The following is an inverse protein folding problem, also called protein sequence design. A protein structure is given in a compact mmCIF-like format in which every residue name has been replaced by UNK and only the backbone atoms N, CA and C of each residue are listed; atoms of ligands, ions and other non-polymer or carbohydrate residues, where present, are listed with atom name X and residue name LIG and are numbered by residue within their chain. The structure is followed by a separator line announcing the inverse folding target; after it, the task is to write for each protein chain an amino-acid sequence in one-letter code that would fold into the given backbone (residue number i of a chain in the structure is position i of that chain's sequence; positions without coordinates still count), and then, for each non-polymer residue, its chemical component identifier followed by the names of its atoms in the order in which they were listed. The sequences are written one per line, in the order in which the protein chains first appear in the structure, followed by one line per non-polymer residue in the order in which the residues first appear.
data_IF_972239609652
#
_entry.id   IF_972239609652
#
_cell.length_a   1.000
_cell.length_b   1.000
_cell.length_c   1.000
_cell.angle_alpha   90.00
_cell.angle_beta   90.00
_cell.angle_gamma   90.00
#
_symmetry.space_group_name_H-M   'P 1'
#
loop_
_entity.id
_entity.type
_entity.pdbx_description
1 polymer ?
#
# COMPACT_ATOMS: atom_id res chain seq x y z
N UNK A 1 21.08 -2.83 -5.32
CA UNK A 1 21.18 -4.07 -4.68
C UNK A 1 21.25 -3.62 -3.60
N UNK A 2 22.42 -2.59 -2.73
CA UNK A 2 22.33 -2.52 -1.54
C UNK A 2 21.56 -1.75 -0.81
N UNK A 3 20.34 -0.96 -1.53
CA UNK A 3 19.39 -0.23 -0.36
C UNK A 3 18.38 -1.13 -0.36
N UNK A 4 17.65 -1.87 -1.22
CA UNK A 4 16.88 -3.12 -0.96
C UNK A 4 16.85 -4.22 -0.05
N UNK A 5 18.44 -4.32 0.25
CA UNK A 5 19.06 -5.53 1.21
C UNK A 5 19.31 -4.61 2.60
N UNK A 6 19.05 -3.42 2.66
CA UNK A 6 18.93 -2.85 3.80
C UNK A 6 17.44 -2.61 4.26
N UNK A 7 16.32 -1.80 3.13
CA UNK A 7 15.06 -2.06 3.89
C UNK A 7 14.65 -3.38 3.58
N UNK A 8 14.86 -4.61 3.58
CA UNK A 8 14.54 -5.92 4.12
C UNK A 8 15.15 -6.02 5.45
N UNK A 9 15.93 -5.36 6.05
CA UNK A 9 16.25 -5.34 7.61
C UNK A 9 15.66 -4.43 8.61
N UNK A 10 14.70 -3.48 8.07
CA UNK A 10 13.93 -2.40 8.57
C UNK A 10 12.29 -3.29 8.96
N UNK A 11 12.70 -3.22 10.53
CA UNK A 11 11.36 -4.31 10.71
C UNK A 11 10.44 -3.45 10.92
N UNK A 12 9.98 -2.13 10.38
CA UNK A 12 8.96 -1.44 10.25
C UNK A 12 8.12 -1.44 8.59
N UNK A 13 9.08 -1.80 7.98
CA UNK A 13 9.06 -2.19 6.48
C UNK A 13 8.20 -3.21 6.29
N UNK A 14 7.16 -3.39 5.67
CA UNK A 14 6.55 -5.24 5.58
C UNK A 14 6.89 -5.35 4.05
N UNK A 15 7.56 -6.98 4.97
CA UNK A 15 8.57 -7.62 4.06
C UNK A 15 7.49 -8.13 2.31
N UNK A 16 6.12 -7.97 2.76
CA UNK A 16 5.47 -8.34 1.45
C UNK A 16 5.40 -7.22 0.34
N UNK A 17 6.15 -6.31 0.30
CA UNK A 17 6.65 -5.54 -0.77
C UNK A 17 7.29 -6.29 -1.91
N UNK A 18 8.17 -7.12 -0.87
CA UNK A 18 9.31 -7.99 -2.00
C UNK A 18 8.88 -9.33 -3.18
N UNK A 19 7.46 -9.14 -2.37
CA UNK A 19 6.50 -10.75 -3.11
C UNK A 19 6.10 -10.44 -4.49
N UNK A 20 7.17 -11.94 -4.93
CA UNK A 20 6.53 -11.89 -5.90
C UNK A 20 5.30 -12.40 -6.19
N UNK A 21 4.74 -12.36 -7.77
CA UNK A 21 3.43 -13.22 -7.87
C UNK A 21 3.16 -14.11 -7.14
N UNK A 22 3.81 -15.07 -7.46
CA UNK A 22 3.90 -16.84 -6.69
C UNK A 22 3.64 -16.48 -5.36
N UNK A 23 4.66 -15.55 -4.62
CA UNK A 23 4.17 -15.61 -3.25
C UNK A 23 2.98 -14.55 -2.81
N UNK A 24 2.43 -13.62 -3.43
CA UNK A 24 1.21 -13.25 -2.99
C UNK A 24 0.36 -14.92 -3.32
N UNK A 25 -0.19 -15.04 -4.48
CA UNK A 25 -0.38 -16.06 -4.66
C UNK A 25 -0.59 -17.50 -3.75
N UNK A 26 0.54 -17.83 -3.02
CA UNK A 26 0.47 -18.88 -2.05
C UNK A 26 0.09 -17.88 -0.88
N UNK A 27 0.68 -17.19 -0.84
CA UNK A 27 0.04 -16.07 0.40
C UNK A 27 -1.52 -16.24 0.78
N UNK A 28 -2.06 -16.09 -0.30
CA UNK A 28 -3.56 -15.76 -0.65
C UNK A 28 -4.70 -18.01 -0.36
N UNK A 29 -3.59 -18.44 -0.74
CA UNK A 29 -3.60 -19.91 -0.12
C UNK A 29 -3.58 -19.97 1.39
N UNK A 30 -2.27 -20.05 1.56
CA UNK A 30 -2.23 -20.25 3.41
C UNK A 30 -3.26 -19.32 4.12
N UNK A 31 -3.92 -18.01 3.65
CA UNK A 31 -4.67 -17.30 4.39
C UNK A 31 -6.44 -18.75 4.08
N UNK A 32 -6.38 -19.60 3.72
CA UNK A 32 -7.36 -20.57 3.31
C UNK A 32 -7.70 -19.82 2.13
N UNK A 33 -8.33 -19.23 1.03
CA UNK A 33 -8.43 -18.96 0.07
C UNK A 33 -7.85 -19.52 -1.16
N UNK A 34 -7.25 -21.06 -1.31
CA UNK A 34 -6.51 -21.40 -2.52
C UNK A 34 -7.55 -21.36 -3.76
N UNK A 35 -8.69 -20.92 -4.33
CA UNK A 35 -9.83 -20.84 -5.13
C UNK A 35 -9.44 -19.27 -5.49
N UNK A 36 -9.22 -18.42 -4.66
CA UNK A 36 -8.87 -16.73 -5.19
C UNK A 36 -6.85 -17.06 -6.07
N UNK A 37 -5.83 -18.07 -5.61
CA UNK A 37 -4.59 -18.28 -6.34
C UNK A 37 -4.58 -17.71 -7.86
N UNK A 38 -5.55 -18.46 -8.17
CA UNK A 38 -5.31 -18.15 -9.90
C UNK A 38 -5.68 -16.65 -10.33
N UNK A 39 -6.72 -16.26 -9.57
CA UNK A 39 -7.18 -14.73 -9.55
C UNK A 39 -6.15 -13.95 -9.66
N UNK A 40 -5.60 -13.84 -8.56
CA UNK A 40 -4.28 -12.98 -7.93
C UNK A 40 -2.81 -13.18 -9.05
N UNK A 41 -2.92 -14.16 -9.47
CA UNK A 41 -1.23 -14.54 -10.17
C UNK A 41 -2.42 -13.95 -11.37
N UNK A 42 -3.10 -14.26 -12.01
CA UNK A 42 -3.83 -13.79 -13.60
C UNK A 42 -3.81 -12.34 -13.91
N UNK A 43 -4.00 -11.52 -12.61
CA UNK A 43 -4.16 -10.38 -12.86
C UNK A 43 -2.81 -9.66 -12.61
N UNK A 44 -1.71 -10.30 -12.47
CA UNK A 44 -0.12 -10.08 -11.65
C UNK A 44 -0.04 -9.23 -10.70
N UNK A 45 -0.87 -9.52 -9.50
CA UNK A 45 -0.97 -8.77 -8.33
C UNK A 45 0.52 -9.56 -7.50
N UNK A 46 1.27 -8.36 -7.30
CA UNK A 46 2.61 -8.99 -6.72
C UNK A 46 2.38 -8.14 -5.33
N UNK A 47 3.79 -8.08 -4.58
CA UNK A 47 3.33 -7.32 -3.03
C UNK A 47 3.25 -5.95 -2.96
N UNK A 48 3.97 -5.18 -4.42
CA UNK A 48 3.73 -3.44 -4.18
C UNK A 48 2.45 -3.49 -4.75
N UNK A 49 1.45 -4.20 -5.57
CA UNK A 49 0.10 -4.26 -6.25
C UNK A 49 -1.05 -4.10 -4.78
N UNK A 50 -0.54 -4.89 -3.80
CA UNK A 50 -1.13 -5.36 -2.32
C UNK A 50 -1.34 -3.96 -1.90
N UNK A 51 -0.66 -2.92 -1.78
CA UNK A 51 -0.81 -1.15 -1.25
C UNK A 51 -2.37 -0.85 -1.64
N UNK A 52 -2.37 -1.27 -3.35
CA UNK A 52 -3.64 -0.64 -4.00
C UNK A 52 -5.17 -0.95 -4.02
N UNK A 53 -5.11 -2.66 -3.09
CA UNK A 53 -6.07 -3.68 -3.05
C UNK A 53 -6.76 -3.46 -2.61
N UNK A 54 -7.83 -2.48 -2.28
CA UNK A 54 -9.24 -2.32 -1.46
C UNK A 54 -10.17 -3.28 -1.88
N UNK A 55 -11.27 -3.24 -1.02
CA UNK A 55 -12.61 -3.83 -1.45
C UNK A 55 -13.16 -3.57 -2.46
N UNK A 56 -12.68 -2.54 -2.95
CA UNK A 56 -13.40 -1.83 -4.44
C UNK A 56 -12.89 -2.84 -5.94
N UNK A 57 -11.92 -2.95 -5.25
CA UNK A 57 -10.76 -3.94 -6.69
C UNK A 57 -11.14 -5.09 -6.62
N UNK A 58 -11.29 -5.67 -5.46
CA UNK A 58 -11.78 -7.03 -5.46
C UNK A 58 -12.23 -8.00 -6.05
N UNK A 59 -13.65 -7.53 -6.14
CA UNK A 59 -14.62 -7.65 -7.46
C UNK A 59 -14.03 -7.87 -9.21
N UNK A 60 -13.20 -7.46 -9.46
CA UNK A 60 -12.41 -6.88 -10.72
C UNK A 60 -11.82 -7.57 -10.87
N UNK A 61 -11.05 -8.33 -10.05
CA UNK A 61 -9.73 -9.73 -9.93
C UNK A 61 -10.21 -10.72 -9.72
N UNK A 62 -11.45 -10.93 -9.34
CA UNK A 62 -12.40 -11.90 -9.13
C UNK A 62 -12.78 -12.75 -7.90
N UNK A 63 -12.56 -11.82 -6.79
CA UNK A 63 -13.12 -12.22 -5.57
C UNK A 63 -14.62 -11.38 -5.87
N UNK A 64 -15.90 -12.23 -5.87
CA UNK A 64 -17.63 -11.68 -5.56
C UNK A 64 -18.19 -11.69 -4.22
N UNK A 65 -17.18 -12.69 -3.67
CA UNK A 65 -18.22 -12.89 -2.41
C UNK A 65 -17.69 -11.95 -1.34
N UNK A 66 -18.64 -11.20 -0.46
CA UNK A 66 -18.46 -10.16 0.24
C UNK A 66 -18.02 -10.23 1.60
N UNK A 67 -18.01 -11.81 2.18
CA UNK A 67 -17.08 -11.99 3.47
C UNK A 67 -16.01 -12.33 3.10
N UNK A 68 -15.50 -13.04 2.14
CA UNK A 68 -14.04 -13.28 1.42
C UNK A 68 -13.56 -11.81 1.30
N UNK A 69 -14.37 -10.54 0.78
CA UNK A 69 -13.63 -9.21 0.74
C UNK A 69 -13.27 -9.10 1.71
N UNK A 70 -14.42 -9.38 2.90
CA UNK A 70 -13.61 -8.50 4.68
C UNK A 70 -12.68 -9.46 4.60
N UNK A 71 -12.31 -10.38 4.98
CA UNK A 71 -11.03 -10.96 5.53
C UNK A 71 -9.72 -10.72 4.53
N UNK A 72 -10.31 -10.71 3.34
CA UNK A 72 -9.41 -10.37 2.53
C UNK A 72 -8.39 -9.15 2.48
N UNK A 73 -9.39 -8.13 2.87
CA UNK A 73 -8.86 -6.87 2.91
C UNK A 73 -8.55 -6.79 4.27
N UNK A 74 -9.17 -7.14 5.33
CA UNK A 74 -8.30 -7.49 6.75
C UNK A 74 -7.39 -7.90 6.68
N UNK A 75 -6.66 -8.65 6.08
CA UNK A 75 -5.75 -9.98 6.13
C UNK A 75 -4.58 -8.57 5.14
N UNK A 76 -4.76 -7.91 4.17
CA UNK A 76 -4.14 -7.17 3.62
C UNK A 76 -3.30 -6.32 4.36
N UNK A 77 -4.29 -5.31 5.46
CA UNK A 77 -3.92 -4.32 6.03
C UNK A 77 -3.18 -4.70 7.65
N UNK A 78 -3.50 -5.83 7.35
CA UNK A 78 -2.40 -6.81 8.91
C UNK A 78 -0.95 -6.59 8.43
N UNK A 79 -1.24 -7.18 7.16
CA UNK A 79 0.68 -7.42 6.23
C UNK A 79 1.07 -6.29 6.03
N UNK A 80 0.10 -5.13 5.69
CA UNK A 80 0.99 -4.01 5.18
C UNK A 80 1.68 -3.39 6.28
N UNK A 81 1.17 -3.83 7.85
CA UNK A 81 0.89 -3.00 9.04
C UNK A 81 0.35 -1.83 8.94
N UNK A 82 -0.81 -1.51 8.13
CA UNK A 82 -1.49 -0.24 8.48
C UNK A 82 -2.79 -0.04 9.31
N UNK A 83 -2.99 1.02 9.93
CA UNK A 83 -4.00 0.98 10.97
C UNK A 83 -5.30 1.52 9.79
N UNK A 84 -6.50 0.55 10.19
CA UNK A 84 -7.68 0.84 9.71
C UNK A 84 -8.10 2.33 9.93
N UNK A 85 -8.45 3.35 8.60
CA UNK A 85 -8.95 4.68 9.31
C UNK A 85 -10.38 4.33 9.59
N UNK A 86 -10.25 4.76 11.16
CA UNK A 86 -11.51 4.82 12.02
C UNK A 86 -12.44 6.02 11.08
N UNK A 87 -13.83 5.99 11.25
CA UNK A 87 -14.88 6.68 10.52
C UNK A 87 -14.72 8.62 11.49
N UNK A 88 -13.67 8.29 12.42
CA UNK A 88 -14.13 9.44 13.48
C UNK A 88 -12.33 9.82 13.54
N UNK A 89 -11.87 9.79 12.56
CA UNK A 89 -10.57 9.85 12.59
C UNK A 89 -10.63 11.64 12.15
N UNK A 90 -9.74 12.59 12.87
CA UNK A 90 -9.86 14.08 12.29
C UNK A 90 -9.29 14.34 11.13
N UNK A 91 -10.10 14.94 10.54
CA UNK A 91 -10.16 15.73 8.93
C UNK A 91 -8.49 16.89 9.45
N UNK A 92 -8.03 16.97 10.33
CA UNK A 92 -7.19 17.83 10.75
C UNK A 92 -5.73 17.41 10.52
N UNK A 93 -5.43 15.86 10.64
CA UNK A 93 -4.41 14.07 10.40
C UNK A 93 -4.51 14.23 8.98
N UNK A 94 -3.21 13.88 8.64
CA UNK A 94 -2.65 13.80 7.24
C UNK A 94 -3.21 12.33 7.10
N UNK A 95 -3.85 12.89 5.61
CA UNK A 95 -4.95 11.58 5.66
C UNK A 95 -4.08 10.33 5.51
N UNK A 96 -3.12 9.76 5.90
CA UNK A 96 -2.60 8.59 5.94
C UNK A 96 -1.27 8.25 6.66
N UNK A 97 -1.33 7.45 7.39
CA UNK A 97 -0.03 7.24 8.71
C UNK A 97 1.44 7.22 8.10
N UNK A 98 2.32 7.92 8.51
CA UNK A 98 3.56 8.10 7.53
C UNK A 98 4.06 6.73 6.89
N UNK A 99 3.74 5.59 7.57
CA UNK A 99 3.99 4.44 6.63
C UNK A 99 3.18 3.98 5.98
N UNK A 100 1.47 4.24 5.63
CA UNK A 100 1.01 4.65 4.25
C UNK A 100 1.75 5.23 3.36
N UNK A 101 1.93 6.49 3.70
CA UNK A 101 2.57 7.48 3.08
C UNK A 101 3.63 6.66 2.08
N UNK A 102 4.49 6.07 3.09
CA UNK A 102 5.62 5.77 2.42
C UNK A 102 5.32 4.72 1.31
N UNK A 103 4.20 3.41 1.73
CA UNK A 103 3.72 2.67 1.09
C UNK A 103 3.23 3.03 -0.19
N UNK A 104 2.24 4.15 -0.33
CA UNK A 104 1.84 5.01 -1.76
C UNK A 104 2.80 5.13 -2.76
N UNK A 105 3.82 5.56 -2.09
CA UNK A 105 5.11 6.03 -2.47
C UNK A 105 5.84 4.66 -3.27
N UNK A 106 5.91 3.77 -2.78
CA UNK A 106 6.70 2.18 -2.91
C UNK A 106 5.47 1.77 -4.23
N UNK A 107 4.16 2.01 -3.81
CA UNK A 107 3.36 1.02 -5.37
C UNK A 107 3.71 1.71 -6.46
N UNK A 108 4.16 2.99 -6.51
CA UNK A 108 4.43 3.38 -8.03
C UNK A 108 5.92 2.58 -8.02
N UNK A 109 6.25 2.14 -9.89
CA UNK A 109 7.16 1.63 -10.11
C UNK A 109 8.38 3.30 -10.83
N UNK A 110 9.04 2.74 -10.66
CA UNK A 110 10.39 3.96 -11.11
C UNK A 110 12.11 4.24 -10.38
N UNK A 111 12.58 4.69 -11.08
CA UNK A 111 13.95 4.77 -10.58
C UNK A 111 13.62 5.51 -8.92
N UNK A 112 13.05 6.77 -8.98
CA UNK A 112 12.70 7.31 -7.39
C UNK A 112 12.26 6.01 -6.25
N UNK A 113 11.23 6.12 -6.75
CA UNK A 113 10.17 5.10 -6.07
C UNK A 113 10.78 4.06 -5.25
N UNK A 114 11.77 3.22 -5.93
CA UNK A 114 12.54 2.15 -6.29
C UNK A 114 13.82 2.14 -5.20
N UNK A 115 14.39 3.17 -5.44
CA UNK A 115 15.96 3.96 -4.79
C UNK A 115 14.94 4.08 -3.37
N UNK A 116 14.19 4.92 -2.92
CA UNK A 116 13.78 5.49 -1.92
C UNK A 116 13.52 4.08 -0.80
N UNK A 117 14.17 4.32 0.29
CA UNK A 117 14.22 4.07 1.71
C UNK A 117 13.57 4.54 2.61
N UNK A 118 13.04 3.60 3.40
CA UNK A 118 11.80 4.18 4.53
C UNK A 118 12.70 5.21 5.04
N UNK A 119 14.15 5.05 5.84
CA UNK A 119 14.46 5.90 6.49
C UNK A 119 14.29 6.93 5.65
N UNK A 120 14.96 7.19 4.46
CA UNK A 120 15.61 8.45 3.46
C UNK A 120 13.92 9.37 3.97
N UNK A 121 13.11 8.42 3.27
CA UNK A 121 11.60 8.77 3.60
C UNK A 121 11.13 9.59 5.07
N UNK A 122 11.43 9.06 6.05
CA UNK A 122 10.88 9.62 7.17
C UNK A 122 11.78 10.83 7.69
N UNK A 123 13.15 10.97 6.86
CA UNK A 123 13.88 12.78 6.81
C UNK A 123 12.90 13.79 6.15
N UNK A 124 12.29 12.84 4.96
CA UNK A 124 12.00 13.97 3.88
C UNK A 124 10.56 14.44 4.82
N UNK A 125 9.81 13.92 5.73
CA UNK A 125 8.56 13.77 6.03
C UNK A 125 8.78 14.62 7.19
N UNK A 126 9.54 14.45 8.24
CA UNK A 126 10.07 15.33 9.26
C UNK A 126 9.73 17.04 9.16
N UNK A 127 10.07 17.22 7.61
CA UNK A 127 9.60 18.65 6.71
C UNK A 127 8.22 18.80 6.92
N UNK A 128 7.56 17.71 6.86
CA UNK A 128 6.29 18.00 5.30
C UNK A 128 5.33 18.08 6.68
N UNK A 129 4.67 19.54 6.44
CA UNK A 129 3.65 20.05 7.37
C UNK A 129 2.31 19.74 6.56
N UNK A 130 1.40 19.19 7.16
CA UNK A 130 0.43 18.75 6.42
C UNK A 130 -0.51 19.78 6.79
N UNK A 131 -0.93 20.29 5.88
CA UNK A 131 -1.90 21.57 5.35
C UNK A 131 -3.21 20.61 5.05
N UNK A 132 -4.58 20.79 5.70
CA UNK A 132 -5.75 20.85 4.64
C UNK A 132 -5.66 21.66 3.98
N UNK A 133 -6.96 21.31 2.58
CA UNK A 133 -6.65 22.45 1.82
C UNK A 133 -7.82 23.64 2.50
N UNK A 134 -7.43 24.95 2.46
CA UNK A 134 -7.67 25.82 3.47
C UNK A 134 -9.47 26.52 2.48
N UNK A 135 -9.38 25.91 0.87
CA UNK A 135 -10.52 26.24 0.63
C UNK A 135 -12.12 25.24 0.47
N UNK A 136 -13.21 25.71 0.35
CA UNK A 136 -14.28 24.88 0.12
C UNK A 136 -14.17 23.93 -1.52
N UNK A 137 -12.87 24.00 -2.06
CA UNK A 137 -12.71 23.70 -3.44
C UNK A 137 -12.17 22.62 -3.35
N UNK A 138 -12.97 21.42 -3.32
CA UNK A 138 -12.80 20.14 -3.57
C UNK A 138 -11.14 20.24 -5.21
N UNK A 139 -10.19 20.38 -4.68
CA UNK A 139 -8.75 20.42 -5.88
C UNK A 139 -8.35 18.87 -5.47
N UNK A 140 -8.15 18.75 -6.45
CA UNK A 140 -6.94 17.20 -6.46
C UNK A 140 -5.94 17.92 -7.01
N UNK A 141 -4.77 18.01 -6.21
CA UNK A 141 -3.63 18.81 -6.85
C UNK A 141 -2.68 17.96 -8.09
N UNK A 142 -2.52 18.97 -9.15
CA UNK A 142 -1.93 18.58 -10.28
C UNK A 142 -0.76 18.26 -9.88
N UNK A 143 0.09 17.30 -10.63
CA UNK A 143 1.58 16.84 -10.73
C UNK A 143 2.39 18.14 -10.83
N UNK A 144 3.49 18.67 -9.72
CA UNK A 144 4.33 19.52 -10.06
C UNK A 144 5.38 19.23 -11.49
N UNK A 145 5.21 19.71 -12.60
CA UNK A 145 6.33 20.16 -13.57
C UNK A 145 7.09 21.46 -12.71
N UNK A 146 8.46 20.64 -12.59
CA UNK A 146 9.46 21.49 -12.52
C UNK A 146 10.04 21.63 -13.48
N UNK A 147 10.23 23.08 -14.09
CA UNK A 147 11.38 23.76 -14.52
C UNK A 147 12.35 23.38 -13.93
#
# INVERSE_FOLDING_TARGET
MSSQIEEMKDQRVPQCLFWSIDDVANWIEAIGFPHYKECFAANSINGRNLILVDASTLPAIGVKDFQHILVITDEIRKLLGIEKLSWNRSISLAPRETLGLYLERKSKTGKESDAMTYAEFLIGVEDMKWEPPLGNHGLILPNGSSN
#
